data_IF_126879009052
#
_entry.id   IF_126879009052
#
_cell.length_a   1.000
_cell.length_b   1.000
_cell.length_c   1.000
_cell.angle_alpha   90.00
_cell.angle_beta   90.00
_cell.angle_gamma   90.00
#
_symmetry.space_group_name_H-M   'P 1'
#
loop_
_entity.id
_entity.type
_entity.pdbx_description
1 polymer ?
#
# COMPACT_ATOMS: atom_id res chain seq x y z
N UNK A 1 0.02 -10.52 -4.24
CA UNK A 1 0.10 -10.31 -5.53
C UNK A 1 0.16 -10.84 -6.58
N UNK A 2 -0.35 -11.22 -7.38
CA UNK A 2 -0.19 -11.86 -8.48
C UNK A 2 -0.66 -10.59 -9.18
N UNK A 3 0.01 -11.18 -10.90
CA UNK A 3 -0.10 -9.87 -11.85
C UNK A 3 -1.61 -10.44 -13.13
N UNK A 4 -1.84 -11.82 -12.42
CA UNK A 4 -3.62 -12.10 -12.92
C UNK A 4 -4.60 -11.77 -11.64
N UNK A 5 -3.92 -10.96 -10.22
CA UNK A 5 -5.00 -11.29 -9.10
C UNK A 5 -5.69 -9.83 -9.06
N UNK A 6 -6.71 -9.43 -10.14
CA UNK A 6 -7.77 -8.57 -9.89
C UNK A 6 -8.41 -8.29 -8.84
N UNK A 7 -7.67 -7.42 -8.33
CA UNK A 7 -8.33 -7.10 -6.48
C UNK A 7 -9.59 -6.32 -7.10
N UNK A 8 -10.51 -7.07 -6.47
CA UNK A 8 -11.97 -6.96 -6.45
C UNK A 8 -12.27 -5.30 -5.76
N UNK A 9 -11.10 -4.56 -5.21
CA UNK A 9 -11.59 -3.45 -4.87
C UNK A 9 -10.34 -2.11 -5.59
N UNK A 10 -10.84 -1.88 -6.81
CA UNK A 10 -10.33 -0.83 -7.64
C UNK A 10 -10.02 0.45 -6.70
N UNK A 11 -8.77 1.03 -6.96
CA UNK A 11 -8.81 2.27 -6.24
C UNK A 11 -9.77 3.41 -6.50
N UNK A 12 -10.56 4.13 -5.42
CA UNK A 12 -11.26 4.96 -5.87
C UNK A 12 -11.04 6.19 -6.47
N UNK A 13 -9.76 6.71 -6.27
CA UNK A 13 -8.86 7.69 -6.71
C UNK A 13 -7.90 6.64 -7.92
N UNK A 14 -8.26 6.96 -9.19
CA UNK A 14 -6.89 6.65 -10.41
C UNK A 14 -5.83 6.99 -10.17
N UNK A 15 -5.77 8.59 -9.79
CA UNK A 15 -4.87 9.06 -9.92
C UNK A 15 -3.57 9.14 -9.06
N UNK A 16 -4.13 8.68 -8.12
CA UNK A 16 -3.70 7.91 -6.88
C UNK A 16 -2.88 6.86 -6.72
N UNK A 17 -2.74 6.08 -8.04
CA UNK A 17 -2.66 4.45 -7.96
C UNK A 17 -0.96 4.75 -7.85
N UNK A 18 -0.50 5.71 -8.97
CA UNK A 18 0.91 5.75 -8.87
C UNK A 18 2.06 6.09 -7.96
N UNK A 19 1.25 6.96 -6.98
CA UNK A 19 1.63 7.43 -5.89
C UNK A 19 1.39 6.10 -4.49
N UNK A 20 0.47 5.42 -4.85
CA UNK A 20 0.24 4.21 -3.70
C UNK A 20 1.36 3.08 -4.65
N UNK A 21 1.75 3.10 -5.66
CA UNK A 21 2.83 1.59 -6.20
C UNK A 21 3.94 2.49 -5.83
N UNK A 22 4.57 3.55 -5.76
CA UNK A 22 5.63 4.50 -5.29
C UNK A 22 5.98 3.64 -3.90
N UNK A 23 4.71 4.34 -2.96
CA UNK A 23 4.61 3.95 -1.31
C UNK A 23 4.82 2.39 -1.05
N UNK A 24 3.93 1.71 -1.88
CA UNK A 24 4.09 0.00 -1.52
C UNK A 24 5.32 -0.37 -1.84
N UNK A 25 6.57 0.28 -2.72
CA UNK A 25 7.61 0.19 -2.91
C UNK A 25 8.48 0.19 -1.39
N UNK A 26 8.54 1.20 -1.26
CA UNK A 26 9.07 2.08 0.14
C UNK A 26 8.54 1.22 1.15
N UNK A 27 7.38 1.00 1.24
CA UNK A 27 6.90 0.36 2.78
C UNK A 27 7.22 -1.62 2.54
N UNK A 28 7.55 -1.93 1.27
CA UNK A 28 8.22 -2.74 1.22
C UNK A 28 9.47 -3.38 1.33
N UNK A 29 10.09 -2.32 0.84
CA UNK A 29 12.12 -2.38 1.43
C UNK A 29 12.04 -1.81 2.37
N UNK A 30 11.28 -1.42 3.36
CA UNK A 30 10.88 -0.67 4.60
C UNK A 30 10.89 -2.22 5.80
N UNK A 31 10.70 -3.08 5.52
CA UNK A 31 9.73 -4.07 6.09
C UNK A 31 10.83 -5.18 5.61
N UNK A 32 11.82 -5.04 4.78
CA UNK A 32 12.86 -5.77 4.14
C UNK A 32 12.96 -6.79 3.39
N UNK A 33 11.60 -6.74 2.37
CA UNK A 33 10.84 -7.54 1.79
C UNK A 33 11.66 -6.62 0.27
N UNK A 34 12.14 -7.36 -0.50
CA UNK A 34 13.00 -6.57 -1.69
C UNK A 34 11.71 -7.08 -2.71
N UNK A 35 10.81 -6.66 -3.13
CA UNK A 35 9.80 -7.32 -4.67
C UNK A 35 10.82 -7.68 -5.95
N UNK A 36 11.01 -8.69 -6.30
CA UNK A 36 11.47 -8.92 -7.68
C UNK A 36 11.10 -7.63 -8.65
N UNK A 37 12.17 -7.25 -9.06
CA UNK A 37 11.69 -6.11 -10.06
C UNK A 37 10.96 -6.59 -11.30
N UNK A 38 10.71 -8.04 -11.54
CA UNK A 38 9.85 -8.62 -12.59
C UNK A 38 8.20 -7.90 -12.04
N UNK A 39 8.43 -7.64 -11.29
CA UNK A 39 6.70 -7.75 -10.80
C UNK A 39 5.86 -8.34 -9.74
N UNK A 40 6.52 -9.57 -10.19
CA UNK A 40 5.95 -10.90 -9.68
C UNK A 40 6.00 -11.31 -8.33
N UNK A 41 5.19 -11.11 -7.33
CA UNK A 41 5.51 -11.34 -5.83
C UNK A 41 4.46 -12.51 -5.45
N UNK A 42 4.81 -13.53 -6.21
CA UNK A 42 4.41 -14.58 -6.46
C UNK A 42 5.69 -15.50 -5.77
N UNK A 43 6.61 -15.39 -5.88
CA UNK A 43 7.63 -16.12 -4.83
C UNK A 43 7.81 -15.61 -4.27
N UNK A 44 7.18 -14.40 -3.14
CA UNK A 44 6.97 -13.88 -1.66
C UNK A 44 6.10 -14.66 -0.83
N UNK A 45 6.17 -14.49 0.30
CA UNK A 45 5.57 -15.23 1.42
C UNK A 45 3.94 -14.97 1.54
N UNK A 46 2.66 -15.37 1.15
CA UNK A 46 1.92 -14.99 1.63
C UNK A 46 1.74 -13.36 2.47
N UNK A 47 2.76 -14.12 3.71
CA UNK A 47 2.74 -13.59 4.94
C UNK A 47 3.16 -12.30 4.86
N UNK A 48 4.32 -12.13 4.24
CA UNK A 48 5.59 -10.82 3.92
C UNK A 48 4.41 -9.77 3.40
N UNK A 49 4.02 -10.69 1.67
CA UNK A 49 3.16 -9.79 1.04
C UNK A 49 1.73 -9.20 1.71
N UNK A 50 1.03 -9.95 2.62
CA UNK A 50 -0.17 -9.10 3.25
C UNK A 50 0.43 -8.18 4.63
N UNK A 51 1.58 -8.59 4.98
CA UNK A 51 2.45 -7.38 5.53
C UNK A 51 2.33 -5.98 5.53
N UNK A 52 2.59 -5.92 3.98
CA UNK A 52 3.01 -5.06 3.61
C UNK A 52 1.79 -4.21 3.02
N UNK A 53 0.98 -4.68 2.44
CA UNK A 53 -0.52 -4.04 2.15
C UNK A 53 -1.17 -3.60 3.85
N UNK A 54 -1.10 -4.66 4.70
CA UNK A 54 -1.45 -4.08 5.85
C UNK A 54 -0.82 -2.86 6.65
N UNK A 55 0.31 -2.66 6.79
CA UNK A 55 1.36 -1.35 6.80
C UNK A 55 1.08 -0.51 6.17
N UNK A 56 1.10 -0.38 4.45
CA UNK A 56 0.23 0.87 3.62
C UNK A 56 -0.78 1.18 4.15
N UNK A 57 -2.03 0.59 4.35
CA UNK A 57 -3.22 0.85 5.05
C UNK A 57 -3.01 1.50 6.19
N UNK A 58 -2.77 0.77 7.90
CA UNK A 58 -2.00 1.11 8.34
C UNK A 58 -1.40 2.98 8.56
N UNK A 59 -0.64 3.00 7.92
CA UNK A 59 0.67 4.81 7.23
C UNK A 59 -0.69 5.62 6.80
N UNK A 60 -1.60 5.41 5.92
CA UNK A 60 -2.42 5.90 5.07
C UNK A 60 -3.29 6.34 6.62
N UNK A 61 -3.98 5.40 7.10
CA UNK A 61 -4.96 6.17 8.51
C UNK A 61 -4.17 6.72 9.19
N UNK A 62 -3.06 6.57 9.65
CA UNK A 62 -2.35 7.23 10.61
C UNK A 62 -2.17 8.45 10.34
N UNK A 63 -1.71 9.00 9.01
CA UNK A 63 -1.71 10.19 7.90
C UNK A 63 -2.97 11.17 7.84
N UNK A 64 -4.02 9.94 7.59
CA UNK A 64 -5.70 10.51 7.45
C UNK A 64 -5.84 10.92 8.70
N UNK A 65 -5.76 10.27 9.96
CA UNK A 65 -6.11 10.41 11.46
C UNK A 65 -5.57 11.82 12.08
N UNK A 66 -4.22 12.07 11.67
CA UNK A 66 -3.06 13.34 11.61
C UNK A 66 -3.90 14.23 11.04
N UNK A 67 -4.37 14.22 9.64
CA UNK A 67 -4.42 15.42 8.68
C UNK A 67 -5.64 15.67 9.62
N UNK A 68 -6.47 14.59 9.77
CA UNK A 68 -8.05 15.43 10.22
C UNK A 68 -8.02 15.78 12.13
N UNK A 69 -6.74 15.47 12.90
CA UNK A 69 -6.35 16.13 13.73
C UNK A 69 -6.26 17.36 13.49
N UNK A 70 -5.04 17.66 12.73
CA UNK A 70 -4.61 18.70 12.13
C UNK A 70 -5.29 20.16 11.74
N UNK A 71 -6.50 19.68 11.07
CA UNK A 71 -7.61 19.83 10.00
C UNK A 71 -8.96 20.39 10.81
N UNK A 72 -9.15 20.35 11.83
CA UNK A 72 -10.25 20.22 12.97
C UNK A 72 -11.42 20.89 12.47
N UNK A 73 -11.81 20.89 11.07
CA UNK A 73 -13.27 21.56 10.89
C UNK A 73 -14.02 21.01 10.08
N UNK A 74 -14.33 19.68 10.40
CA UNK A 74 -15.51 19.26 9.64
C UNK A 74 -16.67 20.25 10.28
N UNK A 75 -16.92 21.07 9.76
CA UNK A 75 -17.84 22.07 9.37
C UNK A 75 -18.71 22.00 7.91
#
# INVERSE_FOLDING_TARGET
MAAGSETKNPLVVREAKQAMNKWKYEIASELGINPPADGYWGTLTSRDCGAVGGHMVRKMIQMAESQIANNGTLK
#
